data_IF_432237605146
#
_entry.id   IF_432237605146
#
_cell.length_a   1.000
_cell.length_b   1.000
_cell.length_c   1.000
_cell.angle_alpha   90.00
_cell.angle_beta   90.00
_cell.angle_gamma   90.00
#
_symmetry.space_group_name_H-M   'P 1'
#
loop_
_entity.id
_entity.type
_entity.pdbx_description
1 polymer ?
#
# COMPACT_ATOMS: atom_id res chain seq x y z
N UNK A 1 0.67 14.39 11.11
CA UNK A 1 -1.24 14.90 10.88
C UNK A 1 -1.53 15.75 10.34
N UNK A 2 -0.92 16.97 10.33
CA UNK A 2 -1.71 18.40 9.86
C UNK A 2 -1.61 18.72 8.72
N UNK A 3 -0.20 18.35 7.92
CA UNK A 3 -0.19 18.26 6.80
C UNK A 3 -1.12 16.77 6.19
N UNK A 4 -1.11 15.66 6.13
CA UNK A 4 -2.55 15.15 6.01
C UNK A 4 -3.71 16.01 6.02
N UNK A 5 -4.21 16.28 7.05
CA UNK A 5 -5.30 17.08 7.19
C UNK A 5 -4.96 18.02 6.16
N UNK A 6 -4.55 18.90 5.88
CA UNK A 6 -3.93 19.75 4.71
C UNK A 6 -4.28 19.52 3.27
N UNK A 7 -3.82 18.10 2.81
CA UNK A 7 -4.27 17.16 1.87
C UNK A 7 -5.79 17.03 2.03
N UNK A 8 -6.21 16.40 3.18
CA UNK A 8 -7.20 15.89 2.78
C UNK A 8 -8.77 16.67 2.65
N UNK A 9 -8.34 18.12 3.09
CA UNK A 9 -9.18 19.46 3.09
C UNK A 9 -8.91 20.41 1.65
N UNK A 10 -7.75 20.50 1.22
CA UNK A 10 -7.45 20.61 -0.37
C UNK A 10 -7.95 20.08 -1.23
N UNK A 11 -7.47 18.97 -1.25
CA UNK A 11 -8.42 17.67 -2.55
C UNK A 11 -10.14 17.57 -1.86
N UNK A 12 -10.41 17.93 -1.07
CA UNK A 12 -12.21 17.63 -0.32
C UNK A 12 -12.98 19.29 -1.12
N UNK A 13 -12.41 20.13 -0.99
CA UNK A 13 -12.78 20.96 -1.18
C UNK A 13 -12.55 21.74 -3.26
N UNK A 14 -11.68 20.45 -3.72
CA UNK A 14 -11.44 20.88 -5.22
C UNK A 14 -12.53 19.99 -5.70
N UNK A 15 -12.75 18.77 -4.81
CA UNK A 15 -13.62 17.64 -5.58
C UNK A 15 -15.16 18.40 -5.37
N UNK A 16 -15.22 18.70 -4.16
CA UNK A 16 -16.80 19.68 -3.99
C UNK A 16 -16.74 20.34 -4.34
N UNK A 17 -15.82 21.48 -4.80
CA UNK A 17 -16.35 22.82 -5.80
C UNK A 17 -16.58 22.61 -7.11
N UNK A 18 -15.95 21.56 -7.57
CA UNK A 18 -15.54 21.57 -8.91
C UNK A 18 -15.23 19.85 -9.25
N UNK A 19 -16.45 18.99 -9.31
CA UNK A 19 -16.35 17.63 -9.47
C UNK A 19 -16.34 17.64 -10.68
N UNK A 20 -17.12 18.22 -11.15
CA UNK A 20 -17.13 18.05 -13.17
C UNK A 20 -16.26 18.54 -13.96
N UNK A 21 -14.86 19.07 -13.58
CA UNK A 21 -13.82 19.74 -13.65
C UNK A 21 -12.55 18.44 -13.82
N UNK A 22 -12.86 18.08 -12.72
CA UNK A 22 -12.20 16.58 -12.24
C UNK A 22 -12.50 15.10 -13.35
N UNK A 23 -13.58 14.83 -13.04
CA UNK A 23 -14.20 14.17 -13.79
C UNK A 23 -13.64 13.98 -15.10
N UNK A 24 -13.20 15.61 -15.81
CA UNK A 24 -13.31 15.82 -17.28
C UNK A 24 -11.75 15.39 -16.99
N UNK A 25 -10.90 16.04 -16.47
CA UNK A 25 -9.38 15.36 -15.83
C UNK A 25 -9.15 14.24 -15.90
N UNK A 26 -9.88 12.74 -15.35
CA UNK A 26 -9.41 11.93 -14.75
C UNK A 26 -10.33 10.85 -15.96
N UNK A 27 -11.57 10.61 -16.66
CA UNK A 27 -11.76 10.63 -17.99
C UNK A 27 -13.13 10.74 -17.80
N UNK A 28 -13.64 9.25 -17.40
CA UNK A 28 -15.53 8.92 -16.82
C UNK A 28 -15.88 8.93 -15.98
N UNK A 29 -15.27 9.03 -14.43
CA UNK A 29 -15.60 9.09 -13.05
C UNK A 29 -17.24 9.48 -12.93
N UNK A 30 -18.56 9.01 -12.38
CA UNK A 30 -19.46 9.51 -12.33
C UNK A 30 -19.30 10.87 -11.50
N UNK A 31 -19.99 11.68 -11.94
CA UNK A 31 -19.35 13.66 -11.24
C UNK A 31 -20.12 13.35 -9.41
N UNK A 32 -21.48 12.57 -9.43
CA UNK A 32 -21.35 12.19 -8.01
C UNK A 32 -20.36 11.59 -6.75
N UNK A 33 -19.89 10.74 -7.43
CA UNK A 33 -19.02 9.78 -7.05
C UNK A 33 -17.62 10.84 -6.22
N UNK A 34 -17.40 11.54 -7.35
CA UNK A 34 -16.47 12.65 -7.24
C UNK A 34 -16.39 13.25 -5.89
N UNK A 35 -17.86 14.34 -5.92
CA UNK A 35 -18.61 15.12 -4.74
C UNK A 35 -18.37 13.98 -3.79
N UNK A 36 -18.92 12.81 -3.74
CA UNK A 36 -19.25 12.49 -2.24
C UNK A 36 -17.78 12.35 -1.71
N UNK A 37 -16.69 11.67 -2.54
CA UNK A 37 -15.63 11.78 -2.06
C UNK A 37 -14.77 13.03 -1.49
N UNK A 38 -15.13 14.45 -2.31
CA UNK A 38 -14.81 15.24 -1.03
C UNK A 38 -15.82 16.20 -0.31
N UNK A 39 -16.38 15.29 -0.48
CA UNK A 39 -17.38 15.74 1.19
C UNK A 39 -16.76 14.87 2.43
N UNK A 40 -16.54 13.68 1.56
CA UNK A 40 -15.91 12.57 3.18
C UNK A 40 -14.51 12.99 3.71
N UNK A 41 -13.37 13.17 2.29
CA UNK A 41 -12.22 13.93 2.53
C UNK A 41 -12.40 15.38 3.63
N UNK A 42 -13.30 16.18 3.27
CA UNK A 42 -13.43 17.60 3.80
C UNK A 42 -13.59 16.87 5.66
N UNK A 43 -14.68 15.99 6.15
CA UNK A 43 -15.13 15.15 6.71
C UNK A 43 -13.86 15.06 8.17
N UNK A 44 -13.23 13.48 6.79
CA UNK A 44 -11.71 13.46 7.39
C UNK A 44 -10.49 14.14 7.83
N UNK A 45 -10.60 15.54 6.87
CA UNK A 45 -9.52 16.19 7.55
C UNK A 45 -10.12 17.10 8.36
N UNK A 46 -11.41 17.51 8.56
CA UNK A 46 -11.83 17.95 9.66
C UNK A 46 -11.20 17.10 11.27
N UNK A 47 -11.56 15.69 11.08
CA UNK A 47 -11.48 14.87 12.05
C UNK A 47 -9.64 15.10 12.45
N UNK A 48 -9.12 14.88 11.38
CA UNK A 48 -7.26 15.04 11.74
C UNK A 48 -6.89 16.14 12.18
N UNK A 49 -8.00 17.56 11.99
CA UNK A 49 -7.33 18.69 12.96
C UNK A 49 -7.66 18.15 14.04
N UNK A 50 -8.71 18.03 14.53
CA UNK A 50 -9.34 17.84 15.59
C UNK A 50 -8.24 16.78 16.66
N UNK A 51 -7.91 15.58 15.79
CA UNK A 51 -6.86 14.73 16.28
C UNK A 51 -5.75 15.42 17.04
N UNK A 52 -5.08 16.33 15.55
CA UNK A 52 -3.59 17.07 15.98
C UNK A 52 -3.98 17.94 17.23
N UNK A 53 -4.82 18.51 17.45
CA UNK A 53 -4.65 19.47 18.39
C UNK A 53 -4.45 18.89 20.33
N UNK A 54 -5.17 17.38 20.24
CA UNK A 54 -5.39 16.85 21.20
C UNK A 54 -3.42 17.12 22.06
N UNK A 55 -3.69 17.07 23.39
CA UNK A 55 -2.27 16.69 24.13
C UNK A 55 -1.16 15.80 23.91
N UNK A 56 -2.42 14.86 23.20
CA UNK A 56 -1.69 13.26 23.43
C UNK A 56 -2.09 12.70 22.54
N UNK A 57 -1.38 12.59 21.29
CA UNK A 57 -1.68 11.48 19.95
C UNK A 57 -2.03 9.96 20.63
N UNK A 58 -3.16 9.70 20.29
CA UNK A 58 -3.71 8.33 20.34
C UNK A 58 -3.01 7.25 19.33
N UNK A 59 -2.57 6.13 19.50
CA UNK A 59 -2.04 5.38 18.50
C UNK A 59 -2.97 4.97 17.40
N UNK A 60 -4.14 4.15 18.06
CA UNK A 60 -5.10 4.22 17.41
C UNK A 60 -5.82 5.03 16.57
N UNK A 61 -5.90 6.14 16.67
CA UNK A 61 -6.10 7.49 15.56
C UNK A 61 -5.31 7.48 14.25
N UNK A 62 -3.87 7.51 15.13
CA UNK A 62 -3.05 7.19 13.87
C UNK A 62 -3.15 6.18 13.00
N UNK A 63 -3.20 5.11 13.33
CA UNK A 63 -3.23 3.64 12.65
C UNK A 63 -4.60 4.12 12.10
N UNK A 64 -5.56 4.10 12.20
CA UNK A 64 -7.14 4.89 11.44
C UNK A 64 -6.69 5.85 10.66
N UNK A 65 -6.14 6.71 10.63
CA UNK A 65 -5.90 7.44 9.45
C UNK A 65 -4.83 6.88 8.80
N UNK A 66 -3.78 6.58 8.92
CA UNK A 66 -2.93 5.66 7.96
C UNK A 66 -3.39 4.31 7.19
N UNK A 67 -4.17 3.53 7.69
CA UNK A 67 -5.18 2.70 7.12
C UNK A 67 -5.98 3.63 5.74
N UNK A 68 -6.56 4.73 6.12
CA UNK A 68 -7.30 5.29 5.14
C UNK A 68 -6.50 5.60 4.55
N UNK A 69 -5.25 6.22 4.20
CA UNK A 69 -3.88 6.43 3.24
C UNK A 69 -3.50 5.81 2.54
N UNK A 70 -3.29 3.98 3.11
CA UNK A 70 -3.20 3.22 2.11
C UNK A 70 -4.57 2.88 1.31
N UNK A 71 -5.49 2.56 1.90
CA UNK A 71 -6.86 2.42 1.19
C UNK A 71 -7.03 2.79 -0.03
N UNK A 72 -6.99 4.34 0.52
CA UNK A 72 -7.01 5.25 -0.93
C UNK A 72 -6.02 5.04 -1.95
N UNK A 73 -4.53 4.67 -1.90
CA UNK A 73 -3.25 4.12 -2.39
C UNK A 73 -3.90 3.31 -3.24
N UNK A 74 -4.33 1.94 -2.27
CA UNK A 74 -4.67 0.62 -2.87
C UNK A 74 -5.99 0.69 -4.13
N UNK A 75 -6.89 1.67 -3.80
CA UNK A 75 -7.98 2.03 -4.53
C UNK A 75 -7.61 2.94 -5.76
N UNK A 76 -6.33 3.64 -5.56
CA UNK A 76 -6.29 4.95 -6.76
C UNK A 76 -5.55 3.58 -7.83
N UNK A 77 -4.77 2.70 -7.42
CA UNK A 77 -3.92 1.38 -7.84
C UNK A 77 -4.78 0.89 -8.33
N UNK A 78 -5.82 -0.19 -7.70
CA UNK A 78 -7.34 -0.98 -8.82
C UNK A 78 -7.75 -0.09 -9.64
N UNK A 79 -8.06 1.26 -9.68
CA UNK A 79 -8.67 2.05 -10.69
C UNK A 79 -8.12 2.06 -11.68
N UNK A 80 -6.77 2.31 -11.61
CA UNK A 80 -5.61 2.64 -12.79
C UNK A 80 -5.53 1.03 -13.62
N UNK A 81 -5.28 0.03 -12.50
CA UNK A 81 -5.29 -1.62 -13.06
C UNK A 81 -6.69 -2.06 -13.86
N UNK A 82 -7.70 -1.16 -13.75
CA UNK A 82 -8.82 -1.96 -14.21
C UNK A 82 -9.26 -1.00 -15.22
N UNK A 83 -8.14 0.27 -15.59
CA UNK A 83 -8.48 1.40 -16.35
C UNK A 83 -10.32 1.62 -15.97
N UNK A 84 -10.51 2.02 -14.88
CA UNK A 84 -12.08 2.10 -14.88
C UNK A 84 -12.13 3.63 -13.85
N UNK A 85 -12.73 4.38 -15.26
CA UNK A 85 -12.81 5.95 -14.99
C UNK A 85 -11.62 7.09 -15.09
N UNK A 86 -10.35 6.55 -14.76
CA UNK A 86 -8.93 7.17 -14.41
C UNK A 86 -8.82 6.58 -16.12
N UNK A 87 -8.56 7.20 -17.86
CA UNK A 87 -7.97 6.98 -18.77
C UNK A 87 -7.81 7.43 -19.33
N UNK A 88 -7.29 9.06 -18.75
CA UNK A 88 -6.54 10.20 -19.76
C UNK A 88 -5.48 9.74 -19.24
N UNK A 89 -4.37 10.48 -20.07
CA UNK A 89 -3.02 10.29 -19.72
C UNK A 89 -2.80 11.66 -18.49
N UNK A 90 -3.54 12.73 -18.36
CA UNK A 90 -3.51 13.88 -17.61
C UNK A 90 -3.77 12.69 -16.30
N UNK A 91 -5.03 12.63 -16.05
CA UNK A 91 -5.63 11.65 -15.51
C UNK A 91 -4.70 11.00 -14.17
N UNK A 92 -4.26 10.03 -15.26
CA UNK A 92 -3.27 8.91 -14.53
C UNK A 92 -1.99 9.24 -14.58
N UNK A 93 -1.63 10.39 -14.87
CA UNK A 93 -0.22 11.00 -14.21
C UNK A 93 -0.59 11.68 -12.53
N UNK A 94 -1.72 12.39 -12.33
CA UNK A 94 -2.82 13.04 -11.53
C UNK A 94 -2.69 11.93 -10.13
N UNK A 95 -3.68 11.13 -10.82
CA UNK A 95 -4.21 9.83 -9.47
C UNK A 95 -2.21 8.93 -9.14
N UNK A 96 -1.61 8.75 -9.99
CA UNK A 96 -0.45 8.27 -9.05
C UNK A 96 0.29 9.10 -8.25
N UNK A 97 0.24 10.78 -8.63
CA UNK A 97 1.17 11.65 -8.11
C UNK A 97 -0.19 12.13 -6.57
N UNK A 98 -0.72 11.77 -6.81
CA UNK A 98 -1.81 11.87 -5.41
C UNK A 98 -1.94 10.86 -4.02
N UNK A 99 -1.87 9.64 -5.10
CA UNK A 99 -1.85 7.88 -4.20
C UNK A 99 0.01 8.09 -3.97
N UNK A 100 1.05 7.96 -4.39
CA UNK A 100 2.05 8.24 -3.82
C UNK A 100 2.55 9.23 -2.62
N UNK A 101 1.54 10.62 -2.67
CA UNK A 101 1.80 11.67 -1.58
C UNK A 101 0.90 11.30 -0.53
N UNK A 102 -0.18 10.59 -0.38
CA UNK A 102 -0.82 9.91 0.16
C UNK A 102 -0.41 9.03 0.90
N UNK A 103 0.02 8.31 0.59
CA UNK A 103 0.59 6.63 0.91
C UNK A 103 1.79 7.21 1.44
N UNK A 104 2.70 8.45 1.28
CA UNK A 104 4.10 8.44 2.16
C UNK A 104 3.83 9.16 3.21
N UNK A 105 2.18 10.03 2.97
CA UNK A 105 1.76 10.34 4.70
C UNK A 105 1.17 9.60 5.35
N UNK A 106 0.65 8.45 5.07
CA UNK A 106 0.27 7.91 6.05
C UNK A 106 1.40 6.57 6.48
N UNK A 107 2.55 6.53 5.41
CA UNK A 107 4.04 5.47 6.11
C UNK A 107 4.77 6.53 6.87
N UNK A 108 4.71 7.75 6.62
CA UNK A 108 5.43 8.86 7.73
C UNK A 108 4.65 8.68 9.15
N UNK A 109 3.19 8.89 8.96
CA UNK A 109 2.49 8.71 10.41
C UNK A 109 3.08 7.53 10.96
N UNK A 110 2.74 6.04 10.67
CA UNK A 110 3.45 4.90 10.86
C UNK A 110 4.41 4.88 11.74
N UNK A 111 5.47 5.70 10.73
CA UNK A 111 7.15 5.72 10.77
C UNK A 111 7.05 6.44 12.13
N UNK A 112 6.70 7.60 12.22
CA UNK A 112 6.54 8.51 13.92
C UNK A 112 5.57 7.80 14.88
N UNK A 113 4.81 6.92 14.84
CA UNK A 113 4.59 6.01 15.66
C UNK A 113 5.44 5.01 16.18
N UNK A 114 5.92 4.33 15.34
CA UNK A 114 6.43 3.31 15.62
C UNK A 114 7.86 3.59 16.35
N UNK A 115 8.94 4.31 15.94
CA UNK A 115 9.62 5.13 16.29
C UNK A 115 9.41 5.79 17.87
N UNK A 116 8.28 6.37 18.13
CA UNK A 116 7.87 6.91 19.38
C UNK A 116 7.80 5.98 20.34
N UNK A 117 7.11 4.64 20.23
CA UNK A 117 7.07 3.74 20.69
C UNK A 117 8.55 2.74 21.34
N UNK A 118 9.10 3.10 20.46
CA UNK A 118 10.11 2.30 20.64
C UNK A 118 11.53 3.34 21.62
N UNK A 119 11.35 4.43 21.43
CA UNK A 119 11.70 5.59 22.34
C UNK A 119 13.12 6.06 21.76
N UNK A 120 13.20 5.60 20.42
CA UNK A 120 14.70 6.13 19.48
C UNK A 120 14.99 7.01 18.37
N UNK A 121 15.86 7.51 17.94
CA UNK A 121 16.40 8.23 17.05
C UNK A 121 15.97 7.94 15.63
N UNK A 122 15.73 8.36 14.68
CA UNK A 122 15.30 7.81 13.54
C UNK A 122 16.24 6.80 12.69
N UNK A 123 17.24 7.61 13.08
CA UNK A 123 18.67 6.68 12.57
C UNK A 123 18.69 4.97 13.27
N UNK A 124 19.31 5.51 14.17
CA UNK A 124 18.68 4.11 15.09
C UNK A 124 17.80 3.12 14.95
N UNK A 125 16.10 4.02 14.57
CA UNK A 125 14.81 3.13 14.12
C UNK A 125 15.36 2.60 12.73
N UNK A 126 15.99 3.16 11.89
CA UNK A 126 15.81 2.84 10.88
C UNK A 126 16.98 1.46 10.45
N UNK A 127 18.26 1.61 11.43
CA UNK A 127 19.28 0.87 11.07
C UNK A 127 18.33 -0.49 12.01
N UNK A 128 17.47 -0.66 12.66
CA UNK A 128 17.08 -1.18 13.36
C UNK A 128 15.71 -2.41 12.58
N UNK A 129 15.31 -1.42 11.53
CA UNK A 129 14.53 -1.93 10.37
C UNK A 129 15.26 -2.64 9.12
N UNK A 130 16.29 -2.18 8.62
CA UNK A 130 17.51 -2.88 7.82
C UNK A 130 18.34 -4.03 8.76
N UNK A 131 18.50 -4.08 9.75
CA UNK A 131 18.98 -5.25 10.37
C UNK A 131 17.82 -6.47 10.22
N UNK A 132 16.48 -6.33 10.25
CA UNK A 132 15.78 -7.42 10.34
C UNK A 132 15.96 -7.67 8.75
N UNK A 133 15.91 -6.83 7.68
CA UNK A 133 15.72 -7.71 6.63
C UNK A 133 17.02 -8.30 6.27
N UNK A 134 18.35 -7.54 6.69
CA UNK A 134 19.87 -8.36 6.37
C UNK A 134 19.54 -9.42 7.01
N UNK A 135 18.66 -10.06 8.10
CA UNK A 135 19.47 -11.19 9.00
C UNK A 135 18.56 -12.05 8.55
N UNK A 136 17.66 -11.91 7.17
CA UNK A 136 17.13 -13.13 6.87
C UNK A 136 17.99 -13.95 6.16
N UNK A 137 17.19 -15.43 6.13
CA UNK A 137 18.15 -16.37 6.25
C UNK A 137 18.67 -16.39 4.36
N UNK A 138 19.89 -16.67 4.17
CA UNK A 138 20.22 -16.50 2.21
C UNK A 138 18.92 -17.10 1.69
N UNK A 139 18.58 -18.37 1.66
CA UNK A 139 18.27 -19.08 0.59
C UNK A 139 16.41 -18.03 0.64
N UNK A 140 15.94 -16.97 1.64
CA UNK A 140 14.85 -16.72 1.61
C UNK A 140 15.29 -15.61 0.58
N UNK A 141 16.39 -14.65 0.91
CA UNK A 141 16.29 -13.55 0.12
C UNK A 141 16.76 -14.24 -1.52
N UNK A 142 17.59 -15.21 -1.50
CA UNK A 142 17.44 -15.39 -3.12
C UNK A 142 16.29 -15.98 -3.76
N UNK A 143 15.19 -16.62 -3.27
CA UNK A 143 13.99 -16.79 -3.14
C UNK A 143 12.86 -15.33 -3.61
N UNK A 144 13.19 -14.54 -2.83
CA UNK A 144 12.68 -12.73 -3.44
C UNK A 144 13.69 -12.16 -4.15
N UNK A 145 14.48 -12.33 -4.39
CA UNK A 145 15.36 -11.87 -5.97
C UNK A 145 14.46 -12.46 -6.74
N UNK A 146 14.61 -13.96 -6.86
CA UNK A 146 13.63 -14.86 -7.70
C UNK A 146 12.39 -14.16 -8.02
N UNK A 147 11.80 -13.84 -6.99
CA UNK A 147 10.19 -14.04 -7.54
C UNK A 147 10.07 -11.81 -7.94
N UNK A 148 11.06 -11.22 -7.25
CA UNK A 148 11.14 -10.31 -7.98
C UNK A 148 11.44 -9.41 -9.30
N UNK A 149 12.52 -10.92 -9.74
CA UNK A 149 13.00 -10.89 -11.33
C UNK A 149 11.51 -11.61 -11.72
N UNK A 150 10.62 -12.47 -11.86
CA UNK A 150 9.35 -12.89 -12.53
C UNK A 150 8.17 -12.18 -12.33
N UNK A 151 8.17 -10.79 -11.42
CA UNK A 151 7.22 -9.63 -11.44
C UNK A 151 7.66 -9.03 -12.50
N UNK A 152 8.98 -8.88 -12.30
CA UNK A 152 9.34 -7.53 -13.08
C UNK A 152 9.78 -7.82 -14.66
N UNK A 153 9.89 -8.89 -14.67
CA UNK A 153 9.29 -9.63 -16.44
C UNK A 153 7.71 -9.03 -16.85
N UNK A 154 7.23 -9.04 -15.83
CA UNK A 154 5.91 -8.83 -16.79
C UNK A 154 5.92 -7.32 -17.56
N UNK A 155 6.91 -6.32 -17.46
CA UNK A 155 7.06 -4.87 -18.22
C UNK A 155 7.22 -5.76 -19.71
N UNK A 156 7.65 -6.64 -19.95
CA UNK A 156 7.82 -6.80 -21.17
C UNK A 156 6.71 -7.41 -22.14
N UNK A 157 5.88 -7.51 -21.28
CA UNK A 157 4.07 -7.98 -21.77
C UNK A 157 3.42 -6.69 -22.01
N UNK A 158 3.51 -5.23 -21.42
CA UNK A 158 3.11 -4.35 -21.60
C UNK A 158 2.68 -4.23 -23.44
N UNK A 159 1.44 -3.81 -23.73
CA UNK A 159 0.92 -2.85 -22.82
C UNK A 159 -0.36 -3.89 -22.43
N UNK A 160 0.05 -5.43 -22.27
CA UNK A 160 -1.44 -6.44 -22.19
C UNK A 160 -2.24 -6.32 -20.71
N UNK A 161 -3.38 -6.57 -20.36
CA UNK A 161 -3.93 -6.55 -18.77
C UNK A 161 -3.45 -7.25 -18.14
N UNK A 162 -3.07 -8.45 -18.78
CA UNK A 162 -2.03 -8.94 -17.35
C UNK A 162 -1.30 -9.12 -17.08
N UNK A 163 0.30 -8.36 -17.79
CA UNK A 163 1.32 -7.12 -17.29
C UNK A 163 0.94 -5.97 -16.37
N UNK A 164 -0.21 -5.26 -17.02
CA UNK A 164 -0.86 -3.95 -15.96
C UNK A 164 -1.15 -4.46 -14.27
N UNK A 165 -2.13 -5.45 -14.48
CA UNK A 165 -2.66 -6.00 -13.20
C UNK A 165 -1.16 -6.70 -12.39
N UNK A 166 -0.58 -7.35 -12.66
CA UNK A 166 0.68 -7.87 -12.30
C UNK A 166 1.50 -6.93 -11.13
N UNK A 167 1.94 -5.95 -12.62
CA UNK A 167 2.59 -4.78 -12.42
C UNK A 167 2.17 -3.84 -11.16
N UNK A 168 0.93 -3.33 -11.52
CA UNK A 168 0.25 -2.87 -9.89
C UNK A 168 -0.26 -3.63 -9.08
N UNK A 169 -0.27 -4.97 -8.78
CA UNK A 169 -0.26 -5.31 -7.45
C UNK A 169 1.29 -5.79 -7.22
N UNK A 170 2.25 -5.81 -7.80
CA UNK A 170 3.59 -5.82 -7.44
C UNK A 170 3.99 -4.24 -6.58
N UNK A 171 3.70 -3.32 -7.77
CA UNK A 171 3.95 -2.09 -6.86
C UNK A 171 3.35 -1.61 -5.46
N UNK A 172 1.71 -2.55 -5.23
CA UNK A 172 1.22 -2.52 -4.31
C UNK A 172 1.58 -2.64 -2.99
N UNK A 173 2.31 -4.04 -3.18
CA UNK A 173 3.30 -4.50 -1.84
C UNK A 173 4.14 -4.08 -0.94
N UNK A 174 4.57 -2.97 -1.99
CA UNK A 174 5.61 -1.82 -1.44
C UNK A 174 5.43 -1.12 -0.05
N UNK A 175 4.35 0.03 -0.38
CA UNK A 175 4.00 0.39 0.98
C UNK A 175 3.30 -0.50 1.93
N UNK A 176 2.48 -1.36 1.44
CA UNK A 176 1.80 -2.13 2.82
C UNK A 176 2.68 -2.97 3.90
N UNK A 177 3.63 -3.32 2.90
CA UNK A 177 4.74 -3.96 3.82
C UNK A 177 5.30 -2.62 4.70
N UNK A 178 5.61 -2.03 4.26
CA UNK A 178 6.29 -0.40 4.83
C UNK A 178 5.55 -0.37 6.02
N UNK A 179 4.49 -0.20 5.55
CA UNK A 179 3.28 0.08 6.93
C UNK A 179 3.74 -0.46 8.36
N UNK A 180 3.51 -2.11 7.93
CA UNK A 180 3.97 -3.11 9.04
C UNK A 180 5.69 -3.15 9.55
N UNK A 181 6.28 -2.54 8.39
CA UNK A 181 8.11 -2.79 8.99
C UNK A 181 8.24 -0.95 10.02
N UNK A 182 7.40 0.12 9.37
CA UNK A 182 7.48 1.27 9.98
C UNK A 182 7.09 1.41 11.21
N UNK A 183 5.33 0.63 11.57
CA UNK A 183 4.97 0.60 12.64
C UNK A 183 5.63 -0.58 13.55
N UNK A 184 6.04 -1.59 13.31
CA UNK A 184 6.85 -2.53 14.55
C UNK A 184 8.48 -2.50 14.68
N UNK A 185 8.94 -1.42 13.65
CA UNK A 185 10.53 -1.57 14.31
C UNK A 185 11.12 -2.02 13.42
N UNK A 186 10.80 -3.09 12.05
CA UNK A 186 11.09 -4.12 11.40
C UNK A 186 10.34 -5.12 11.11
N UNK A 187 10.66 -6.14 9.94
CA UNK A 187 10.06 -7.35 9.43
C UNK A 187 9.31 -8.20 10.87
N UNK A 188 8.19 -8.36 10.55
CA UNK A 188 8.15 -9.44 11.25
C UNK A 188 6.67 -10.32 10.72
N UNK A 189 6.69 -11.57 11.47
CA UNK A 189 5.34 -12.17 10.63
C UNK A 189 3.97 -11.22 10.47
N UNK A 190 3.84 -10.24 10.55
CA UNK A 190 2.66 -9.90 10.12
C UNK A 190 3.28 -8.87 8.52
N UNK A 191 4.64 -9.11 8.35
CA UNK A 191 5.02 -8.40 7.22
C UNK A 191 4.00 -9.35 6.06
N UNK A 192 3.30 -10.70 6.19
CA UNK A 192 2.72 -11.17 5.44
C UNK A 192 1.40 -10.98 4.79
N UNK A 193 0.84 -9.73 5.59
CA UNK A 193 0.12 -9.04 4.98
C UNK A 193 0.15 -8.39 4.00
N UNK A 194 1.71 -7.68 3.53
CA UNK A 194 2.31 -7.12 2.89
C UNK A 194 1.68 -7.61 1.30
N UNK A 195 1.63 -8.97 1.43
CA UNK A 195 1.44 -9.43 0.40
C UNK A 195 -0.02 -10.07 0.15
N UNK A 196 -0.60 -11.13 1.15
CA UNK A 196 -1.81 -11.31 1.08
C UNK A 196 -3.04 -10.31 0.55
N UNK A 197 -2.94 -8.76 1.41
CA UNK A 197 -3.68 -7.97 0.66
C UNK A 197 -3.70 -7.72 -0.72
N UNK A 198 -2.16 -6.97 -1.48
CA UNK A 198 -2.46 -6.67 -2.70
C UNK A 198 -2.67 -7.95 -3.72
N UNK A 199 -2.22 -9.09 -3.26
CA UNK A 199 -1.84 -10.17 -4.44
C UNK A 199 -2.88 -11.51 -4.19
N UNK A 200 -3.64 -11.57 -3.15
CA UNK A 200 -4.77 -12.14 -3.30
C UNK A 200 -5.64 -12.06 -4.26
N UNK A 201 -6.26 -10.47 -4.03
CA UNK A 201 -7.19 -9.87 -5.51
C UNK A 201 -6.46 -10.26 -6.80
N UNK A 202 -5.37 -10.07 -7.04
CA UNK A 202 -4.34 -10.22 -8.04
C UNK A 202 -4.30 -11.86 -9.10
N UNK A 203 -4.05 -12.36 -8.07
CA UNK A 203 -3.93 -14.32 -8.01
C UNK A 203 -5.62 -14.33 -8.70
N UNK A 204 -6.48 -13.91 -7.37
CA UNK A 204 -8.46 -14.24 -8.40
C UNK A 204 -8.22 -13.67 -9.77
N UNK A 205 -8.21 -12.64 -10.10
CA UNK A 205 -7.86 -11.70 -11.22
C UNK A 205 -7.41 -12.86 -12.37
N UNK A 206 -5.99 -12.95 -12.61
CA UNK A 206 -5.22 -13.98 -13.09
C UNK A 206 -5.94 -15.35 -13.36
N UNK A 207 -6.52 -15.93 -12.33
CA UNK A 207 -7.27 -17.10 -12.61
C UNK A 207 -8.45 -17.15 -13.58
N UNK A 208 -9.17 -15.96 -13.46
CA UNK A 208 -10.22 -15.30 -14.28
C UNK A 208 -10.06 -14.89 -15.86
N UNK A 209 -8.72 -14.67 -15.70
CA UNK A 209 -8.14 -14.24 -17.37
C UNK A 209 -7.09 -14.93 -18.05
N UNK A 210 -6.97 -16.23 -17.08
CA UNK A 210 -6.42 -17.61 -17.63
C UNK A 210 -4.93 -17.80 -17.89
N UNK A 211 -5.00 -18.86 -17.92
CA UNK A 211 -2.97 -19.06 -17.78
C UNK A 211 -2.84 -19.85 -18.87
N UNK A 212 -2.76 -19.58 -20.04
CA UNK A 212 -2.37 -19.56 -21.01
C UNK A 212 -0.93 -19.86 -21.70
N UNK A 213 0.25 -19.13 -21.13
CA UNK A 213 1.76 -19.16 -21.09
C UNK A 213 1.96 -19.76 -20.04
N UNK A 214 3.71 -20.44 -20.64
CA UNK A 214 4.75 -20.62 -19.18
C UNK A 214 5.04 -19.83 -18.54
N UNK A 215 4.62 -18.36 -18.62
CA UNK A 215 5.49 -17.36 -17.99
C UNK A 215 4.41 -17.01 -16.65
N UNK A 216 3.28 -16.87 -17.27
CA UNK A 216 2.14 -16.80 -16.62
C UNK A 216 1.77 -17.64 -15.47
N UNK A 217 2.17 -19.15 -15.81
CA UNK A 217 2.52 -20.17 -15.07
C UNK A 217 3.23 -20.00 -14.07
N UNK A 218 4.63 -19.61 -14.52
CA UNK A 218 5.71 -19.69 -13.38
C UNK A 218 5.34 -18.73 -12.69
N UNK A 219 4.60 -17.37 -12.99
CA UNK A 219 4.40 -16.39 -12.02
C UNK A 219 3.80 -16.89 -10.76
N UNK A 220 1.98 -17.33 -11.78
CA UNK A 220 1.10 -17.97 -10.99
C UNK A 220 1.44 -18.95 -9.59
N UNK A 221 2.32 -19.88 -10.31
CA UNK A 221 3.11 -20.93 -9.39
C UNK A 221 3.96 -19.75 -8.30
N UNK A 222 4.86 -19.58 -8.44
CA UNK A 222 6.16 -18.28 -7.19
C UNK A 222 5.01 -17.88 -6.87
N UNK A 223 3.94 -16.95 -7.29
CA UNK A 223 3.28 -16.28 -6.37
C UNK A 223 2.18 -17.16 -5.28
N UNK A 224 1.68 -18.09 -5.47
CA UNK A 224 0.97 -18.68 -4.89
C UNK A 224 1.81 -19.80 -3.70
N UNK A 225 3.06 -19.88 -3.95
CA UNK A 225 3.86 -20.67 -3.32
C UNK A 225 4.71 -19.60 -1.99
N UNK A 226 4.56 -18.25 -2.56
CA UNK A 226 5.28 -17.18 -1.42
C UNK A 226 3.51 -16.59 -0.41
N UNK A 227 2.52 -16.96 -1.03
CA UNK A 227 1.20 -16.76 -0.22
C UNK A 227 0.94 -17.81 0.24
N UNK A 228 1.46 -19.01 0.25
CA UNK A 228 1.28 -20.21 0.90
C UNK A 228 2.04 -19.80 2.68
N UNK A 229 3.51 -19.25 1.85
CA UNK A 229 4.21 -18.85 3.58
C UNK A 229 4.08 -17.45 4.52
N UNK A 230 3.20 -16.47 3.34
CA UNK A 230 2.95 -15.17 3.87
C UNK A 230 1.57 -15.56 4.83
N UNK A 231 0.63 -16.78 4.54
CA UNK A 231 -0.75 -17.06 4.95
C UNK A 231 0.00 -17.77 6.62
N UNK A 232 0.66 -18.68 6.53
CA UNK A 232 1.34 -19.44 7.27
C UNK A 232 2.02 -18.48 8.79
N UNK A 233 3.01 -17.44 8.11
CA UNK A 233 3.36 -16.56 9.03
C UNK A 233 2.44 -15.26 9.60
N UNK A 234 1.09 -15.15 9.26
CA UNK A 234 0.40 -14.33 9.56
C UNK A 234 -0.65 -15.19 10.27
N UNK A 235 -0.85 -16.34 9.97
CA UNK A 235 -1.19 -17.27 10.96
C UNK A 235 -0.31 -17.32 12.81
N UNK A 236 0.64 -17.32 12.49
CA UNK A 236 1.92 -17.86 13.94
C UNK A 236 1.77 -16.17 14.22
N UNK A 237 1.57 -15.20 13.64
CA UNK A 237 1.24 -13.76 14.30
C UNK A 237 -0.55 -13.99 15.25
N UNK A 238 -1.27 -14.41 14.29
CA UNK A 238 -2.22 -13.99 14.90
C UNK A 238 -2.15 -14.92 16.12
N UNK A 239 -1.54 -16.07 16.54
CA UNK A 239 -1.64 -17.12 17.38
C UNK A 239 -0.33 -16.54 18.72
N UNK A 240 0.25 -15.04 18.48
CA UNK A 240 0.80 -14.65 19.63
C UNK A 240 2.31 -14.53 18.71
N UNK A 241 3.34 -15.07 17.91
CA UNK A 241 3.93 -15.00 17.00
C UNK A 241 4.67 -13.16 16.80
N UNK A 242 5.18 -12.69 18.44
CA UNK A 242 5.23 -10.96 17.46
C UNK A 242 6.92 -10.94 17.12
N UNK A 243 8.02 -11.89 16.60
CA UNK A 243 8.84 -11.99 16.95
C UNK A 243 9.43 -10.89 15.60
N UNK A 244 10.01 -9.80 15.70
CA UNK A 244 11.03 -9.72 14.65
C UNK A 244 11.82 -10.77 13.80
N UNK A 245 11.90 -10.61 12.18
CA UNK A 245 12.54 -11.32 11.92
C UNK A 245 14.45 -11.14 12.46
N UNK A 246 15.04 -12.25 12.97
CA UNK A 246 16.30 -12.21 12.73
C UNK A 246 16.47 -11.33 14.89
N UNK A 247 15.88 -10.72 15.36
CA UNK A 247 16.38 -10.29 16.63
C UNK A 247 16.35 -11.70 17.21
N UNK A 248 17.90 -12.27 17.91
CA UNK A 248 17.94 -13.04 18.58
C UNK A 248 17.36 -13.33 19.77
N UNK A 249 17.03 -14.53 19.82
CA UNK A 249 16.24 -14.69 21.08
C UNK A 249 17.20 -14.48 22.15
#
# INVERSE_FOLDING_TARGET
MQVNAASCLGFGALFAVAPGVVAQALGTPPVWLILALGVGLIGNGLHLILASRRAKLRPDEVIWFSIGDLAWFLGSMGLLAAQLWVTTPLGVGLTWAVALGVVTLGLTQLWMLGQGAAGVSSGIYLRQILRTWLSMKLWVKIWLFFLNGVFLWAFTLVPSDFARVTLIGYVACGPVLLAFAFRMGGLSRAAGWGHLIPWVPMVAWWLIDGIDTPYKALLLASTLICLAFDLFDVARYHKGDRALIGALA
#
